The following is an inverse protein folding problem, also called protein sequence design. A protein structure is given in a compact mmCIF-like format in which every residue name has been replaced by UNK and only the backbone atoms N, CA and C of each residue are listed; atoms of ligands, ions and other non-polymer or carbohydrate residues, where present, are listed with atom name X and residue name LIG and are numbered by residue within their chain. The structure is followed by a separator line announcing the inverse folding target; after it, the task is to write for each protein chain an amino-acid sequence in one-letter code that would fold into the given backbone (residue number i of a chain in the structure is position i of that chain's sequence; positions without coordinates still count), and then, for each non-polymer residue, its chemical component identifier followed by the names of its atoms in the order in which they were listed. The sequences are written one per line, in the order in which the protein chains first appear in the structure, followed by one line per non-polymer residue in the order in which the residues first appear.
data_IF_023674697686
#
_entry.id   IF_023674697686
#
_cell.length_a   1.000
_cell.length_b   1.000
_cell.length_c   1.000
_cell.angle_alpha   90.00
_cell.angle_beta   90.00
_cell.angle_gamma   90.00
#
_symmetry.space_group_name_H-M   'P 1'
#
loop_
_entity.id
_entity.type
_entity.pdbx_description
1 polymer ?
#
# COMPACT_ATOMS: atom_id res chain seq x y z
N UNK A 1 28.92 -92.13 -64.75
CA UNK A 1 27.23 -92.08 -64.75
C UNK A 1 26.58 -91.01 -63.66
N UNK A 2 26.12 -89.39 -63.56
CA UNK A 2 25.89 -89.24 -62.33
C UNK A 2 24.73 -89.54 -61.44
N UNK A 3 25.01 -89.71 -59.95
CA UNK A 3 24.24 -89.72 -59.09
C UNK A 3 24.39 -88.26 -58.64
N UNK A 4 23.88 -87.17 -59.22
CA UNK A 4 23.50 -86.19 -58.65
C UNK A 4 22.44 -86.06 -57.44
N UNK A 5 22.73 -85.61 -56.07
CA UNK A 5 21.62 -84.90 -55.52
C UNK A 5 20.44 -85.35 -54.70
N UNK A 6 20.77 -85.99 -53.35
CA UNK A 6 19.69 -85.23 -52.56
C UNK A 6 19.94 -85.60 -50.84
N UNK A 7 21.25 -84.86 -50.37
CA UNK A 7 21.06 -85.15 -48.80
C UNK A 7 22.13 -83.76 -48.78
N UNK A 8 21.57 -82.13 -48.60
CA UNK A 8 21.73 -81.37 -47.69
C UNK A 8 20.86 -79.99 -48.17
N UNK A 9 20.01 -80.45 -48.89
CA UNK A 9 18.88 -79.15 -49.02
C UNK A 9 17.93 -79.15 -47.84
N UNK A 10 17.76 -80.15 -46.68
CA UNK A 10 16.44 -80.33 -45.82
C UNK A 10 17.33 -79.52 -44.54
N UNK A 11 18.51 -80.16 -44.27
CA UNK A 11 19.04 -79.40 -43.14
C UNK A 11 19.54 -77.91 -43.19
N UNK A 12 20.07 -77.42 -44.36
CA UNK A 12 20.03 -76.00 -45.58
C UNK A 12 18.30 -75.12 -44.45
N UNK A 13 17.58 -75.44 -45.33
CA UNK A 13 16.10 -75.26 -45.28
C UNK A 13 15.40 -75.03 -43.63
N UNK A 14 15.61 -76.22 -42.91
CA UNK A 14 15.34 -76.31 -41.50
C UNK A 14 16.43 -74.99 -40.65
N UNK A 15 17.67 -74.66 -41.08
CA UNK A 15 18.41 -73.96 -40.68
C UNK A 15 18.26 -72.20 -40.82
N UNK A 16 17.95 -72.28 -42.35
CA UNK A 16 17.38 -70.87 -42.80
C UNK A 16 15.79 -70.92 -42.44
N UNK A 17 14.92 -71.63 -42.20
CA UNK A 17 14.39 -71.38 -41.46
C UNK A 17 13.75 -70.72 -39.76
N UNK A 18 14.57 -71.53 -39.48
CA UNK A 18 14.97 -71.36 -38.06
C UNK A 18 15.64 -70.28 -38.04
N UNK A 19 16.83 -69.73 -38.17
CA UNK A 19 16.78 -67.95 -38.39
C UNK A 19 15.69 -67.02 -38.68
N UNK A 20 15.06 -67.52 -39.88
CA UNK A 20 14.23 -66.64 -40.41
C UNK A 20 13.40 -66.67 -38.75
N UNK A 21 12.78 -67.54 -38.52
CA UNK A 21 11.81 -67.85 -37.30
C UNK A 21 12.56 -66.69 -36.38
N UNK A 22 13.91 -67.19 -35.57
CA UNK A 22 14.26 -66.32 -34.92
C UNK A 22 14.50 -65.00 -35.10
N UNK A 23 15.15 -64.39 -36.43
CA UNK A 23 14.95 -63.29 -36.69
C UNK A 23 13.58 -61.84 -36.70
N UNK A 24 12.57 -63.01 -36.99
CA UNK A 24 11.62 -62.68 -36.86
C UNK A 24 11.04 -62.51 -35.47
N UNK A 25 10.72 -63.18 -34.39
CA UNK A 25 10.48 -63.35 -33.17
C UNK A 25 11.69 -62.39 -32.59
N UNK A 26 12.88 -61.86 -33.06
CA UNK A 26 13.51 -61.02 -31.80
C UNK A 26 13.10 -59.50 -32.93
N UNK A 27 12.43 -59.14 -33.99
CA UNK A 27 11.97 -58.19 -34.49
C UNK A 27 10.45 -57.66 -34.17
N UNK A 28 9.38 -59.11 -34.01
CA UNK A 28 8.49 -58.60 -33.29
C UNK A 28 8.71 -58.69 -31.38
N UNK A 29 9.67 -58.89 -30.98
CA UNK A 29 9.96 -58.65 -29.71
C UNK A 29 10.59 -57.54 -29.60
N UNK A 30 11.08 -57.04 -30.25
CA UNK A 30 11.63 -55.59 -30.50
C UNK A 30 10.85 -54.22 -30.90
N UNK A 31 10.10 -54.60 -31.69
CA UNK A 31 8.47 -54.03 -32.43
C UNK A 31 7.76 -54.14 -30.47
N UNK A 32 7.35 -54.78 -29.68
CA UNK A 32 6.54 -55.08 -28.51
C UNK A 32 7.34 -54.50 -27.36
N UNK A 33 8.79 -53.91 -27.19
CA UNK A 33 9.31 -53.55 -26.70
C UNK A 33 9.46 -52.19 -26.17
N UNK A 34 10.27 -51.81 -27.78
CA UNK A 34 9.92 -50.30 -28.28
C UNK A 34 8.93 -49.79 -28.61
N UNK A 35 7.75 -50.32 -28.88
CA UNK A 35 6.38 -49.58 -29.34
C UNK A 35 5.43 -49.65 -27.80
N UNK A 36 5.92 -50.39 -26.68
CA UNK A 36 5.06 -50.28 -25.56
C UNK A 36 5.53 -49.22 -24.42
N UNK A 37 6.35 -48.94 -25.09
CA UNK A 37 6.95 -47.78 -24.03
C UNK A 37 6.56 -46.71 -23.40
N UNK A 38 5.37 -45.74 -22.48
CA UNK A 38 4.74 -44.90 -22.69
C UNK A 38 6.12 -43.77 -21.83
N UNK A 39 6.11 -42.22 -22.76
CA UNK A 39 6.08 -41.62 -22.44
C UNK A 39 5.78 -40.07 -22.39
N UNK A 40 6.30 -39.53 -21.63
CA UNK A 40 5.77 -37.67 -21.89
C UNK A 40 7.04 -36.76 -21.37
N UNK A 41 7.09 -35.85 -21.92
CA UNK A 41 8.33 -35.07 -21.80
C UNK A 41 7.70 -33.48 -21.96
N UNK A 42 7.82 -32.70 -20.91
CA UNK A 42 7.58 -31.07 -20.57
C UNK A 42 8.58 -30.43 -21.82
N UNK A 43 7.69 -29.30 -22.47
CA UNK A 43 8.49 -28.33 -23.11
C UNK A 43 7.95 -27.22 -22.59
N UNK A 44 7.12 -26.61 -21.73
CA UNK A 44 7.26 -25.41 -21.13
C UNK A 44 6.08 -25.02 -20.16
N UNK A 45 5.94 -24.49 -19.39
CA UNK A 45 7.54 -23.93 -18.50
C UNK A 45 8.28 -24.87 -17.66
N UNK A 46 9.72 -25.04 -18.08
CA UNK A 46 10.27 -26.14 -18.13
C UNK A 46 11.50 -25.68 -17.26
N UNK A 47 11.78 -24.56 -16.82
CA UNK A 47 12.56 -23.95 -16.00
C UNK A 47 13.23 -22.84 -15.91
N UNK A 48 13.51 -22.23 -15.26
CA UNK A 48 13.95 -20.50 -15.02
C UNK A 48 12.95 -19.79 -15.79
N UNK A 49 11.98 -19.62 -15.74
CA UNK A 49 11.10 -18.74 -16.35
C UNK A 49 10.54 -17.97 -15.23
N UNK A 50 9.88 -16.87 -15.46
CA UNK A 50 9.37 -15.83 -14.87
C UNK A 50 7.74 -16.11 -15.17
N UNK A 51 6.73 -16.26 -14.42
CA UNK A 51 5.08 -16.36 -15.01
C UNK A 51 4.44 -15.38 -14.26
N UNK A 52 3.74 -14.34 -14.75
CA UNK A 52 3.13 -13.61 -13.96
C UNK A 52 1.84 -13.94 -13.48
N UNK A 53 1.19 -13.51 -12.88
CA UNK A 53 0.52 -14.05 -11.91
C UNK A 53 -0.98 -12.63 -13.08
N UNK A 54 -2.11 -13.38 -12.99
CA UNK A 54 -3.34 -12.75 -14.32
C UNK A 54 -3.06 -12.71 -15.62
N UNK A 55 -1.55 -13.63 -16.00
CA UNK A 55 -1.49 -14.00 -17.31
C UNK A 55 -1.74 -15.06 -17.80
N UNK A 56 -2.22 -15.69 -19.04
CA UNK A 56 -2.37 -17.18 -19.84
C UNK A 56 -0.95 -17.59 -20.19
N UNK A 57 -0.22 -18.40 -19.66
CA UNK A 57 0.87 -19.16 -20.44
C UNK A 57 0.08 -20.33 -21.05
N UNK A 58 0.89 -21.07 -21.84
CA UNK A 58 0.58 -21.95 -22.77
C UNK A 58 1.66 -23.59 -22.05
N UNK A 59 0.98 -24.59 -21.82
CA UNK A 59 1.89 -25.37 -21.15
C UNK A 59 1.74 -26.74 -22.26
N UNK A 60 2.73 -26.79 -22.51
CA UNK A 60 3.20 -27.83 -23.82
C UNK A 60 4.29 -28.82 -23.29
N UNK A 61 3.98 -30.31 -23.96
CA UNK A 61 4.24 -31.22 -23.89
C UNK A 61 4.09 -32.02 -24.95
N UNK A 62 5.02 -33.67 -25.19
CA UNK A 62 5.14 -34.47 -26.05
C UNK A 62 4.43 -35.75 -25.16
N UNK A 63 3.52 -36.63 -26.04
CA UNK A 63 3.58 -37.78 -24.93
C UNK A 63 2.97 -38.89 -26.50
N UNK A 64 4.01 -40.15 -25.95
CA UNK A 64 3.72 -41.53 -26.53
C UNK A 64 2.88 -42.31 -26.01
N UNK A 65 1.92 -43.12 -26.82
CA UNK A 65 1.35 -44.62 -25.91
C UNK A 65 0.57 -44.19 -24.44
N UNK A 66 0.39 -42.88 -24.20
CA UNK A 66 -0.58 -42.15 -23.34
C UNK A 66 -1.84 -41.48 -23.99
N UNK A 67 -3.07 -41.92 -23.31
CA UNK A 67 -3.95 -41.28 -24.09
C UNK A 67 -4.53 -39.83 -23.56
N UNK A 68 -4.15 -39.78 -22.34
CA UNK A 68 -4.67 -38.72 -21.22
C UNK A 68 -3.61 -37.99 -20.13
N UNK A 69 -3.81 -36.81 -20.02
CA UNK A 69 -3.02 -36.48 -18.85
C UNK A 69 -3.50 -35.67 -18.22
N UNK A 70 -2.59 -35.69 -17.00
CA UNK A 70 -3.24 -34.60 -15.60
C UNK A 70 -1.75 -33.54 -15.62
N UNK A 71 -2.13 -32.25 -15.09
CA UNK A 71 -1.68 -31.35 -15.01
C UNK A 71 -1.17 -30.36 -13.63
N UNK A 72 -0.74 -30.97 -13.10
CA UNK A 72 -0.07 -30.11 -11.64
C UNK A 72 0.60 -29.41 -11.20
N UNK A 73 0.74 -28.54 -10.21
CA UNK A 73 1.98 -27.06 -10.14
C UNK A 73 2.00 -27.95 -8.56
N UNK A 74 3.51 -28.16 -8.61
CA UNK A 74 4.29 -28.53 -6.79
C UNK A 74 5.20 -27.65 -6.58
N UNK A 75 5.15 -27.01 -4.90
CA UNK A 75 5.96 -25.73 -4.58
C UNK A 75 6.45 -26.22 -3.85
N UNK A 76 7.01 -27.60 -3.62
CA UNK A 76 7.74 -28.04 -2.65
C UNK A 76 7.22 -28.80 -1.46
N UNK A 77 6.12 -27.77 -0.62
CA UNK A 77 5.86 -28.36 0.00
C UNK A 77 3.63 -29.51 -0.50
N UNK A 78 3.49 -28.49 -1.14
CA UNK A 78 1.98 -28.67 -2.06
C UNK A 78 1.92 -28.75 -3.22
N UNK A 79 0.91 -29.68 -3.33
CA UNK A 79 0.36 -29.89 -5.25
C UNK A 79 -1.06 -30.04 -5.33
N UNK A 80 -0.64 -28.98 -6.09
CA UNK A 80 -2.31 -28.05 -6.65
C UNK A 80 -2.41 -28.93 -8.18
N UNK A 81 -3.63 -28.93 -8.26
CA UNK A 81 -4.11 -29.32 -10.04
C UNK A 81 -4.50 -28.15 -10.46
N UNK A 82 -3.75 -28.20 -12.03
CA UNK A 82 -3.97 -27.07 -12.80
C UNK A 82 -5.20 -27.60 -14.16
N UNK A 83 -4.31 -29.00 -14.57
CA UNK A 83 -5.77 -29.48 -15.31
C UNK A 83 -6.04 -30.70 -15.28
N UNK A 84 -7.32 -31.73 -15.44
CA UNK A 84 -7.35 -32.94 -15.24
C UNK A 84 -7.93 -33.63 -16.67
N UNK A 85 -7.75 -34.79 -16.94
CA UNK A 85 -8.26 -35.52 -18.08
C UNK A 85 -7.71 -35.03 -19.51
N UNK A 86 -7.04 -34.02 -19.94
CA UNK A 86 -6.98 -33.69 -20.87
C UNK A 86 -6.35 -34.60 -22.24
N UNK A 87 -6.74 -34.54 -22.93
CA UNK A 87 -6.15 -35.20 -24.30
C UNK A 87 -4.90 -35.50 -24.77
N UNK A 88 -4.05 -36.66 -24.73
CA UNK A 88 -2.33 -36.56 -24.48
C UNK A 88 -2.46 -35.69 -25.71
N UNK A 89 -2.77 -36.25 -26.58
CA UNK A 89 -2.42 -35.49 -28.39
C UNK A 89 -2.94 -33.84 -28.60
N UNK A 90 -3.05 -33.58 -27.66
CA UNK A 90 -3.53 -32.23 -27.70
C UNK A 90 -1.89 -31.02 -27.72
N UNK A 91 -0.86 -31.87 -27.02
CA UNK A 91 0.46 -31.66 -26.39
C UNK A 91 0.31 -30.02 -26.02
N UNK A 92 -0.76 -29.23 -25.46
CA UNK A 92 -0.80 -27.67 -25.45
C UNK A 92 -1.97 -27.82 -24.23
N UNK A 93 -1.96 -27.26 -23.12
CA UNK A 93 -3.20 -26.48 -22.43
C UNK A 93 -2.75 -24.94 -21.84
N UNK A 94 -3.85 -23.93 -22.32
CA UNK A 94 -3.67 -22.75 -21.94
C UNK A 94 -3.78 -22.56 -20.52
N UNK A 95 -2.90 -21.98 -19.84
CA UNK A 95 -2.87 -22.13 -18.04
C UNK A 95 -3.09 -20.51 -17.52
N UNK A 96 -4.28 -20.04 -17.52
CA UNK A 96 -4.62 -19.29 -16.39
C UNK A 96 -3.82 -18.95 -15.03
N UNK A 97 -2.93 -18.02 -14.92
CA UNK A 97 -2.68 -18.15 -13.33
C UNK A 97 -3.76 -16.62 -12.68
N UNK A 98 -4.33 -17.28 -11.79
CA UNK A 98 -5.23 -16.63 -11.27
C UNK A 98 -4.76 -15.48 -10.00
N UNK A 99 -5.49 -14.59 -9.71
CA UNK A 99 -5.02 -13.74 -9.01
C UNK A 99 -5.57 -14.67 -7.34
N UNK A 100 -4.47 -14.71 -6.43
CA UNK A 100 -4.66 -15.64 -5.16
C UNK A 100 -4.17 -17.15 -5.21
N UNK A 101 -3.26 -17.53 -6.33
CA UNK A 101 -2.08 -18.80 -6.92
C UNK A 101 -0.72 -17.74 -5.87
N UNK A 102 -0.22 -18.54 -4.91
CA UNK A 102 1.15 -19.18 -4.61
C UNK A 102 2.28 -18.44 -5.13
N UNK A 103 3.22 -17.23 -4.87
CA UNK A 103 3.98 -16.70 -5.54
C UNK A 103 5.75 -17.14 -4.68
N UNK A 104 6.47 -16.92 -5.70
CA UNK A 104 7.78 -17.23 -5.25
C UNK A 104 8.86 -18.20 -6.43
N UNK A 105 9.78 -18.73 -6.30
CA UNK A 105 11.03 -19.23 -7.19
C UNK A 105 10.52 -20.68 -7.25
N UNK A 106 9.91 -21.45 -6.72
CA UNK A 106 9.92 -22.97 -6.44
C UNK A 106 9.05 -23.56 -6.86
N UNK A 107 8.82 -22.78 -8.27
CA UNK A 107 7.75 -23.76 -8.56
C UNK A 107 8.05 -25.19 -9.64
N UNK A 108 7.43 -26.29 -9.76
CA UNK A 108 7.54 -27.28 -10.31
C UNK A 108 6.13 -27.92 -11.66
N UNK A 109 6.23 -28.10 -12.71
CA UNK A 109 5.54 -28.57 -13.64
C UNK A 109 5.35 -29.42 -13.38
N UNK A 110 4.62 -30.39 -13.69
CA UNK A 110 4.65 -32.16 -13.59
C UNK A 110 2.96 -32.48 -14.42
N UNK A 111 3.58 -33.11 -16.02
CA UNK A 111 2.95 -33.67 -16.58
C UNK A 111 2.65 -35.33 -16.19
N UNK A 112 1.73 -35.80 -16.12
CA UNK A 112 1.11 -37.47 -15.91
C UNK A 112 0.33 -37.65 -16.46
N UNK A 113 0.50 -39.45 -16.99
CA UNK A 113 -0.84 -39.97 -17.21
C UNK A 113 -2.00 -39.95 -15.99
N UNK A 114 -2.96 -39.86 -16.67
CA UNK A 114 -4.34 -39.68 -15.87
C UNK A 114 -5.26 -40.60 -16.13
N UNK A 115 -5.87 -41.02 -15.24
CA UNK A 115 -5.80 -41.31 -13.87
C UNK A 115 -4.28 -41.67 -13.28
N UNK A 116 -4.04 -41.13 -12.18
CA UNK A 116 -2.45 -41.43 -11.49
C UNK A 116 -2.66 -42.74 -10.93
N UNK A 117 -1.55 -43.60 -11.74
CA UNK A 117 -0.84 -45.10 -11.33
C UNK A 117 0.40 -45.13 -10.92
N UNK A 118 1.05 -46.27 -10.35
CA UNK A 118 1.77 -46.07 -9.93
C UNK A 118 3.30 -46.77 -11.08
N UNK A 119 2.51 -47.39 -12.16
CA UNK A 119 3.45 -47.36 -13.60
C UNK A 119 3.26 -46.34 -14.51
N UNK A 120 2.21 -44.96 -14.20
CA UNK A 120 2.24 -44.33 -15.42
C UNK A 120 3.73 -43.14 -15.80
N UNK A 121 3.33 -43.08 -16.98
CA UNK A 121 4.20 -41.89 -17.71
C UNK A 121 4.05 -40.98 -16.84
N UNK A 122 5.12 -39.86 -16.56
CA UNK A 122 5.23 -38.83 -15.69
C UNK A 122 6.64 -38.56 -16.38
N UNK A 123 6.03 -36.93 -16.25
CA UNK A 123 7.66 -36.27 -16.44
C UNK A 123 7.58 -34.72 -15.51
N UNK A 124 8.63 -34.57 -15.31
CA UNK A 124 8.29 -32.90 -14.70
C UNK A 124 9.00 -31.94 -15.40
N UNK A 125 8.92 -30.84 -15.30
CA UNK A 125 9.92 -29.28 -15.42
C UNK A 125 11.45 -29.92 -14.86
N UNK A 126 12.45 -29.69 -15.74
CA UNK A 126 13.71 -29.57 -15.64
C UNK A 126 14.55 -28.44 -14.65
N UNK A 127 13.72 -27.53 -14.42
CA UNK A 127 14.00 -26.63 -13.12
C UNK A 127 13.09 -26.47 -12.52
N UNK A 128 13.18 -25.66 -11.58
CA UNK A 128 11.90 -24.58 -10.88
C UNK A 128 12.19 -23.69 -11.74
N UNK A 129 10.82 -22.88 -12.05
CA UNK A 129 10.47 -21.68 -12.57
C UNK A 129 9.94 -20.93 -11.12
N UNK A 130 9.74 -19.75 -11.38
CA UNK A 130 8.51 -18.54 -10.92
C UNK A 130 7.49 -18.29 -11.11
N UNK A 131 6.48 -17.97 -9.58
CA UNK A 131 5.69 -17.07 -10.60
C UNK A 131 5.61 -15.82 -9.42
N UNK A 132 5.56 -14.71 -10.22
CA UNK A 132 5.72 -13.27 -9.94
C UNK A 132 4.50 -13.00 -10.48
N UNK A 133 4.34 -11.72 -9.37
CA UNK A 133 3.49 -10.81 -9.84
C UNK A 133 4.12 -9.30 -10.67
N UNK A 134 3.47 -8.74 -12.10
CA UNK A 134 3.76 -8.02 -12.83
C UNK A 134 4.99 -6.76 -11.72
N UNK A 135 6.03 -6.35 -11.61
CA UNK A 135 6.73 -5.67 -11.21
C UNK A 135 5.71 -4.28 -11.53
N UNK A 136 5.04 -4.22 -12.47
CA UNK A 136 3.80 -2.99 -12.61
C UNK A 136 2.61 -3.11 -11.60
N UNK A 137 2.73 -4.17 -10.70
CA UNK A 137 0.83 -4.25 -10.13
C UNK A 137 1.25 -4.42 -8.61
N UNK A 138 2.57 -3.90 -7.80
CA UNK A 138 3.16 -3.45 -6.61
C UNK A 138 3.63 -2.14 -6.49
N UNK A 139 3.91 -1.25 -5.61
CA UNK A 139 4.39 -0.53 -5.12
C UNK A 139 6.23 -0.61 -4.50
N UNK A 140 6.41 -1.63 -4.68
CA UNK A 140 7.24 -2.41 -4.61
C UNK A 140 9.05 -1.53 -5.23
N UNK A 141 8.72 -1.52 -6.79
CA UNK A 141 10.00 -0.79 -7.46
C UNK A 141 10.27 1.03 -6.92
N UNK A 142 9.11 1.43 -6.99
CA UNK A 142 8.58 2.85 -6.18
C UNK A 142 9.28 3.14 -4.89
N UNK A 143 8.74 2.07 -4.03
CA UNK A 143 9.61 2.11 -3.02
C UNK A 143 10.91 2.14 -2.96
N UNK A 144 11.78 0.98 -3.69
CA UNK A 144 12.98 0.78 -4.13
C UNK A 144 13.47 2.04 -4.05
N UNK A 145 13.19 2.67 -5.46
CA UNK A 145 14.02 3.76 -5.94
C UNK A 145 13.88 5.45 -5.07
N UNK A 146 12.96 5.88 -4.04
CA UNK A 146 12.68 6.45 -3.35
C UNK A 146 13.18 5.74 -1.69
N UNK A 147 13.75 5.17 -1.67
CA UNK A 147 14.31 4.29 -0.17
C UNK A 147 13.34 4.73 0.93
N UNK A 148 12.23 4.68 0.58
CA UNK A 148 10.67 4.53 1.48
C UNK A 148 9.45 3.96 0.67
N UNK A 149 8.71 3.69 2.07
CA UNK A 149 7.46 2.21 1.59
C UNK A 149 6.49 3.24 0.76
N UNK A 150 6.18 3.07 -0.27
CA UNK A 150 4.60 3.06 -0.87
C UNK A 150 3.64 1.88 -0.94
N UNK A 151 2.39 2.07 -0.64
CA UNK A 151 1.68 1.30 -0.61
C UNK A 151 0.49 1.13 -1.82
N UNK A 152 -0.73 0.51 -2.10
CA UNK A 152 -1.08 0.45 -3.64
C UNK A 152 -2.21 0.64 -2.65
N UNK A 153 -3.36 1.64 -3.30
CA UNK A 153 -4.36 2.51 -2.86
C UNK A 153 -5.63 1.52 -2.40
N UNK A 154 -5.44 0.15 -2.78
CA UNK A 154 -6.75 -0.84 -2.52
C UNK A 154 -5.79 -1.77 -1.57
N UNK A 155 -5.08 -1.21 -0.75
CA UNK A 155 -4.33 -2.20 0.12
C UNK A 155 -5.21 -2.20 1.86
N UNK A 156 -5.19 -3.12 2.44
CA UNK A 156 -6.08 -3.48 3.40
C UNK A 156 -6.20 -2.41 4.39
N UNK A 157 -7.13 -1.39 5.01
CA UNK A 157 -7.38 -0.53 6.08
C UNK A 157 -6.34 0.85 5.93
N UNK A 158 -6.32 0.82 4.14
CA UNK A 158 -5.22 2.34 3.64
C UNK A 158 -6.44 3.47 4.18
N UNK A 159 -6.25 4.59 4.91
CA UNK A 159 -6.16 5.75 5.39
C UNK A 159 -5.67 6.58 4.38
N UNK A 160 -6.41 7.87 3.49
CA UNK A 160 -5.55 8.97 2.60
C UNK A 160 -5.81 10.01 3.82
N UNK A 161 -4.32 10.74 3.80
CA UNK A 161 -4.67 12.32 4.25
C UNK A 161 -4.57 12.58 2.76
N UNK A 162 -4.89 14.36 3.09
CA UNK A 162 -4.00 15.43 2.42
C UNK A 162 -4.21 16.76 3.07
N UNK A 163 -3.12 17.50 2.75
CA UNK A 163 -3.12 19.04 3.09
C UNK A 163 -3.81 20.20 2.30
N UNK A 164 -4.87 20.69 2.58
CA UNK A 164 -5.54 21.65 1.62
C UNK A 164 -4.86 22.79 0.74
N UNK A 165 -4.79 22.75 -0.77
CA UNK A 165 -4.29 23.71 -1.54
C UNK A 165 -4.38 25.25 -1.13
N UNK A 166 -5.59 24.91 -1.25
CA UNK A 166 -6.21 26.23 -0.02
C UNK A 166 -5.81 27.04 1.05
N UNK A 167 -5.82 28.03 1.37
CA UNK A 167 -5.32 28.72 2.93
C UNK A 167 -6.47 29.28 3.33
N UNK A 168 -7.19 28.99 4.51
CA UNK A 168 -7.41 29.18 5.05
C UNK A 168 -7.39 30.81 6.23
N UNK A 169 -8.21 31.53 6.67
CA UNK A 169 -7.79 31.88 8.09
C UNK A 169 -8.74 31.32 9.36
N UNK A 170 -8.55 32.28 10.12
CA UNK A 170 -9.73 31.24 11.63
C UNK A 170 -10.91 31.31 11.31
N UNK A 171 -11.69 32.19 10.61
CA UNK A 171 -13.06 32.00 10.42
C UNK A 171 -13.64 30.89 9.39
N UNK A 172 -13.43 29.56 9.99
CA UNK A 172 -13.90 28.50 9.16
C UNK A 172 -15.34 27.96 9.20
N UNK A 173 -16.07 28.93 9.43
CA UNK A 173 -17.53 28.89 9.64
C UNK A 173 -18.25 28.11 10.58
N UNK A 174 -17.44 27.67 11.66
CA UNK A 174 -17.45 26.76 13.30
C UNK A 174 -17.38 25.22 12.85
N UNK A 175 -17.09 24.98 13.79
CA UNK A 175 -16.97 23.32 13.66
C UNK A 175 -17.59 22.51 12.59
N UNK A 176 -18.95 22.53 12.61
CA UNK A 176 -20.63 21.83 11.94
C UNK A 176 -20.20 22.23 10.41
N UNK A 177 -19.06 23.20 9.61
CA UNK A 177 -18.93 23.57 8.07
C UNK A 177 -17.39 23.27 7.98
N UNK A 178 -16.49 22.96 8.98
CA UNK A 178 -14.85 22.72 8.60
C UNK A 178 -15.25 21.51 7.53
N UNK A 179 -15.86 20.27 7.92
CA UNK A 179 -15.87 19.23 7.12
C UNK A 179 -16.13 19.20 5.39
N UNK A 180 -16.73 20.44 5.61
CA UNK A 180 -17.09 20.73 4.26
C UNK A 180 -16.24 21.66 3.35
N UNK A 181 -15.24 22.30 4.07
CA UNK A 181 -13.70 22.70 3.30
C UNK A 181 -13.25 21.36 2.75
N UNK A 182 -12.87 20.38 3.74
CA UNK A 182 -11.90 19.29 3.08
C UNK A 182 -12.63 18.27 2.09
N UNK A 183 -13.66 18.25 2.11
CA UNK A 183 -15.26 17.66 1.33
C UNK A 183 -14.50 18.14 -0.35
N UNK A 184 -14.80 19.78 -0.26
CA UNK A 184 -14.60 20.36 -1.22
C UNK A 184 -13.36 20.03 -1.91
N UNK A 185 -12.15 20.30 -1.16
CA UNK A 185 -10.85 19.89 -1.99
C UNK A 185 -10.65 18.84 -2.48
N UNK A 186 -10.99 17.54 -1.86
CA UNK A 186 -11.46 16.22 -2.09
C UNK A 186 -11.64 16.10 -3.42
N UNK A 187 -12.86 16.86 -3.30
CA UNK A 187 -13.24 16.49 -4.53
C UNK A 187 -12.41 17.18 -5.81
N UNK A 188 -12.12 18.52 -5.51
CA UNK A 188 -11.02 19.49 -6.44
C UNK A 188 -9.76 18.78 -6.98
N UNK A 189 -9.21 18.09 -6.10
CA UNK A 189 -8.29 16.75 -6.23
C UNK A 189 -9.10 15.36 -6.51
N UNK A 190 -10.14 15.21 -6.88
CA UNK A 190 -10.76 14.13 -7.72
C UNK A 190 -10.20 13.07 -6.84
N UNK A 191 -10.62 13.01 -5.58
CA UNK A 191 -10.26 11.90 -4.26
C UNK A 191 -11.60 11.87 -4.08
N UNK A 192 -12.06 10.14 -3.81
CA UNK A 192 -13.44 10.12 -3.31
C UNK A 192 -13.33 9.71 -2.11
N UNK A 193 -14.62 9.22 -1.71
CA UNK A 193 -14.86 9.22 -0.09
C UNK A 193 -15.34 10.28 0.53
N UNK A 194 -15.41 10.34 2.02
CA UNK A 194 -15.53 11.31 2.83
C UNK A 194 -14.49 12.12 3.71
N UNK A 195 -14.17 12.80 4.06
CA UNK A 195 -13.27 13.37 4.39
C UNK A 195 -13.71 14.36 5.70
N UNK A 196 -12.94 14.21 6.51
CA UNK A 196 -12.72 14.84 7.98
C UNK A 196 -11.84 15.89 8.08
N UNK A 197 -12.20 17.13 8.69
CA UNK A 197 -10.96 17.85 9.07
C UNK A 197 -10.02 17.72 10.08
N UNK A 198 -9.21 17.28 10.21
CA UNK A 198 -8.50 17.43 11.88
C UNK A 198 -7.78 18.62 11.82
N UNK A 199 -8.80 19.49 13.05
CA UNK A 199 -9.04 20.45 14.24
C UNK A 199 -9.67 20.34 15.06
N UNK A 200 -9.35 20.37 16.11
CA UNK A 200 -10.24 20.64 17.37
C UNK A 200 -11.16 21.96 17.55
N UNK A 201 -12.00 21.94 18.53
CA UNK A 201 -13.21 23.15 18.57
C UNK A 201 -12.97 23.86 19.92
N UNK A 202 -13.80 24.73 19.98
CA UNK A 202 -13.53 25.85 21.26
C UNK A 202 -13.89 25.42 23.10
N UNK A 203 -14.43 24.20 22.94
CA UNK A 203 -14.90 23.22 23.85
C UNK A 203 -13.96 21.95 24.33
N UNK A 204 -14.11 21.85 25.75
CA UNK A 204 -12.87 21.22 26.38
C UNK A 204 -12.65 19.79 25.93
N UNK A 205 -13.86 18.98 25.10
CA UNK A 205 -14.19 17.68 24.83
C UNK A 205 -13.94 17.66 23.62
N UNK A 206 -13.75 18.99 22.62
CA UNK A 206 -13.68 18.83 21.53
C UNK A 206 -12.11 19.08 21.08
N UNK A 207 -11.63 17.88 21.50
CA UNK A 207 -10.48 17.78 20.20
C UNK A 207 -10.43 16.93 19.10
N UNK A 208 -8.94 17.47 18.23
CA UNK A 208 -8.75 17.09 17.21
C UNK A 208 -8.85 15.40 17.03
N UNK A 209 -8.17 14.91 17.91
CA UNK A 209 -7.97 13.75 18.46
C UNK A 209 -9.58 12.88 18.74
N UNK A 210 -10.16 13.42 19.16
CA UNK A 210 -11.49 13.13 19.82
C UNK A 210 -12.38 13.18 18.81
N UNK A 211 -12.86 14.01 17.80
CA UNK A 211 -13.42 14.11 16.72
C UNK A 211 -12.97 13.18 15.72
N UNK A 212 -11.79 12.82 15.62
CA UNK A 212 -11.42 11.58 14.91
C UNK A 212 -11.74 10.25 15.60
N UNK A 213 -12.26 10.08 16.85
CA UNK A 213 -12.00 8.94 17.52
C UNK A 213 -13.89 8.64 17.41
N UNK A 214 -14.28 9.91 17.08
CA UNK A 214 -15.82 9.64 17.08
C UNK A 214 -16.65 9.21 15.11
N UNK A 215 -15.16 9.62 14.64
CA UNK A 215 -15.36 9.43 12.95
C UNK A 215 -15.41 7.54 13.22
N UNK A 216 -16.63 6.56 11.95
CA UNK A 216 -16.98 5.22 12.36
C UNK A 216 -15.47 4.47 12.17
N UNK A 217 -14.46 5.09 11.58
CA UNK A 217 -13.07 4.40 11.88
C UNK A 217 -12.39 4.51 13.08
N UNK A 218 -12.78 5.54 13.52
CA UNK A 218 -11.97 6.27 15.11
C UNK A 218 -10.57 6.39 14.37
N UNK A 219 -8.97 5.76 14.83
CA UNK A 219 -8.32 5.59 15.00
C UNK A 219 -7.45 4.93 14.02
N UNK A 220 -8.54 4.01 13.36
CA UNK A 220 -7.74 2.69 12.42
C UNK A 220 -7.53 2.99 10.86
N UNK A 221 -6.53 2.56 10.79
CA UNK A 221 -6.03 2.67 9.31
C UNK A 221 -4.18 2.72 9.64
N UNK A 222 -4.01 2.68 8.16
CA UNK A 222 -2.31 2.52 8.03
C UNK A 222 -2.55 3.95 6.63
N UNK A 223 -1.92 5.04 7.36
CA UNK A 223 -1.91 6.20 6.87
C UNK A 223 -1.04 6.63 5.91
N UNK A 224 -1.62 6.89 4.61
CA UNK A 224 -0.88 7.58 3.41
C UNK A 224 -1.38 8.88 2.57
N UNK A 225 -0.51 9.07 1.91
CA UNK A 225 -0.95 10.54 1.60
C UNK A 225 -1.70 10.42 0.60
N UNK A 226 -2.86 11.24 0.21
CA UNK A 226 -3.99 10.75 -0.40
C UNK A 226 -3.25 11.03 -1.79
N UNK A 227 -2.86 11.88 -2.42
CA UNK A 227 -1.93 12.14 -3.83
C UNK A 227 -1.63 10.92 -4.29
N UNK A 228 -1.68 10.01 -5.36
CA UNK A 228 -0.51 8.90 -5.30
C UNK A 228 0.60 9.45 -5.92
N UNK A 229 1.48 8.78 -5.90
CA UNK A 229 2.82 9.45 -6.27
C UNK A 229 3.42 8.53 -7.80
N UNK A 230 2.81 7.72 -7.95
CA UNK A 230 2.58 6.86 -9.22
C UNK A 230 1.20 6.07 -9.64
N UNK A 231 1.04 6.15 -10.46
CA UNK A 231 -0.51 5.09 -11.05
C UNK A 231 0.24 3.82 -11.64
N UNK A 232 -0.31 2.80 -11.06
CA UNK A 232 -0.01 1.95 -11.59
C UNK A 232 -0.58 1.05 -13.02
N UNK A 233 -0.50 0.39 -13.61
CA UNK A 233 -1.20 -0.29 -15.11
C UNK A 233 -2.33 -0.59 -14.77
N UNK A 234 -2.41 -0.90 -13.59
CA UNK A 234 -4.58 -1.36 -13.81
C UNK A 234 -5.17 0.12 -12.74
N UNK A 235 -4.86 0.94 -13.10
CA UNK A 235 -5.56 2.51 -12.29
C UNK A 235 -5.04 2.56 -10.99
N UNK A 236 -3.89 1.26 -10.27
CA UNK A 236 -4.30 2.09 -8.88
C UNK A 236 -2.94 3.11 -8.53
N UNK A 237 -3.49 3.93 -7.38
CA UNK A 237 -2.29 4.76 -6.99
C UNK A 237 -1.26 4.18 -6.20
N UNK A 238 -0.39 4.41 -5.90
CA UNK A 238 0.84 3.89 -5.01
C UNK A 238 0.83 5.57 -4.29
N UNK A 239 0.89 5.46 -2.99
CA UNK A 239 0.62 6.50 -1.59
C UNK A 239 1.85 6.24 -0.68
N UNK A 240 2.31 7.47 -0.70
CA UNK A 240 3.51 7.01 0.47
C UNK A 240 3.17 7.37 1.75
N UNK A 241 3.47 6.12 2.71
CA UNK A 241 3.60 5.98 3.80
C UNK A 241 3.67 6.80 4.49
N UNK A 242 3.13 7.77 5.16
CA UNK A 242 2.99 8.64 6.38
C UNK A 242 3.11 8.03 8.17
N UNK A 243 2.55 6.90 8.37
CA UNK A 243 1.93 6.30 9.14
C UNK A 243 1.63 4.59 9.12
N UNK A 244 2.46 3.80 9.89
CA UNK A 244 1.70 2.78 10.07
C UNK A 244 0.23 2.23 10.92
N UNK A 245 -0.16 3.09 11.63
CA UNK A 245 -1.31 3.76 12.54
C UNK A 245 -1.44 5.60 13.06
N UNK A 246 -2.75 6.00 13.76
CA UNK A 246 -3.04 6.94 13.60
C UNK A 246 -1.47 7.31 14.26
N UNK A 247 -1.45 6.90 15.72
CA UNK A 247 -0.10 7.61 16.46
C UNK A 247 1.32 7.78 15.64
N UNK A 248 1.58 7.35 14.86
CA UNK A 248 2.56 7.29 13.97
C UNK A 248 2.34 8.10 13.22
N UNK A 249 1.05 8.72 12.29
CA UNK A 249 0.63 9.62 11.87
C UNK A 249 0.78 11.32 12.72
N UNK A 250 0.46 11.34 14.04
CA UNK A 250 0.32 12.48 14.66
C UNK A 250 1.65 12.67 15.37
N UNK A 251 2.78 12.09 15.43
CA UNK A 251 3.78 12.21 15.16
C UNK A 251 4.37 13.04 14.35
N UNK A 252 4.10 13.19 13.39
CA UNK A 252 4.35 14.20 11.96
C UNK A 252 4.36 15.23 12.62
N UNK A 253 3.13 15.56 13.43
CA UNK A 253 2.71 17.18 13.81
C UNK A 253 4.30 17.51 15.27
N UNK A 254 5.35 16.63 15.57
CA UNK A 254 6.13 16.92 17.31
C UNK A 254 7.22 16.43 16.39
N UNK A 255 8.04 15.62 15.21
CA UNK A 255 9.05 15.03 14.88
C UNK A 255 9.95 16.50 14.76
N UNK A 256 11.23 15.80 14.69
CA UNK A 256 12.69 16.76 14.14
C UNK A 256 12.10 16.96 12.66
N UNK A 257 12.44 18.34 12.40
CA UNK A 257 12.12 18.91 10.98
C UNK A 257 12.69 17.62 9.69
N UNK A 258 14.11 17.54 9.96
CA UNK A 258 14.56 16.69 9.41
C UNK A 258 14.54 15.12 8.88
N UNK A 259 13.39 14.38 10.22
CA UNK A 259 13.11 13.07 10.03
C UNK A 259 11.74 13.62 9.49
N UNK A 260 11.07 14.38 9.09
CA UNK A 260 9.57 14.86 8.50
C UNK A 260 9.87 14.95 6.49
N UNK A 261 11.43 15.74 6.48
CA UNK A 261 11.56 15.74 5.26
C UNK A 261 12.34 14.61 4.40
N UNK A 262 12.77 13.82 5.55
CA UNK A 262 12.75 12.04 4.62
C UNK A 262 11.75 11.10 4.89
N UNK A 263 10.56 11.88 5.24
CA UNK A 263 9.41 11.05 5.19
C UNK A 263 7.84 11.61 4.83
N UNK A 264 7.70 12.41 4.13
CA UNK A 264 6.95 12.94 3.53
C UNK A 264 7.28 13.86 2.11
N UNK A 265 6.32 13.85 1.37
CA UNK A 265 6.12 14.60 0.22
C UNK A 265 6.68 15.73 0.13
N UNK A 266 7.93 16.49 -0.74
CA UNK A 266 8.01 17.73 -0.46
C UNK A 266 6.70 18.97 -0.12
N UNK A 267 5.59 18.75 -0.98
CA UNK A 267 4.49 19.63 -1.07
C UNK A 267 3.79 18.76 0.65
N UNK A 268 3.94 17.68 0.99
CA UNK A 268 3.06 17.51 2.30
C UNK A 268 3.95 18.53 3.34
N UNK A 269 5.70 18.09 3.44
CA UNK A 269 6.28 18.42 4.26
C UNK A 269 6.19 20.10 4.44
N UNK A 270 6.12 21.15 3.53
CA UNK A 270 5.90 22.23 3.22
C UNK A 270 4.69 22.73 3.84
N UNK A 271 4.00 22.07 3.92
CA UNK A 271 2.25 22.87 3.88
C UNK A 271 1.48 21.65 5.28
N UNK A 272 2.26 20.85 6.30
CA UNK A 272 2.32 19.91 7.20
C UNK A 272 2.25 21.09 8.69
N UNK A 273 3.09 21.59 8.35
CA UNK A 273 3.75 22.89 9.70
C UNK A 273 3.35 24.28 9.28
N UNK A 274 1.91 24.31 8.48
CA UNK A 274 1.37 25.07 8.00
C UNK A 274 -0.25 24.72 8.73
N UNK A 275 -0.37 24.43 9.61
CA UNK A 275 -2.28 23.73 9.50
C UNK A 275 -2.92 24.16 10.57
N UNK A 276 -3.71 24.45 10.78
CA UNK A 276 -4.56 24.83 11.77
C UNK A 276 -4.91 23.80 12.28
N UNK A 277 -4.90 23.48 13.67
CA UNK A 277 -4.86 21.92 14.16
C UNK A 277 -6.02 22.35 15.49
N UNK A 278 -5.96 23.54 16.24
CA UNK A 278 -6.95 23.63 17.51
C UNK A 278 -6.51 22.61 18.65
N UNK A 279 -6.59 22.31 19.11
CA UNK A 279 -6.80 21.68 20.40
C UNK A 279 -6.41 20.06 20.40
N UNK A 280 -5.19 19.64 19.87
CA UNK A 280 -4.77 17.89 19.89
C UNK A 280 -5.00 16.83 20.62
N UNK A 281 -5.59 17.39 22.00
CA UNK A 281 -5.65 16.42 22.86
C UNK A 281 -6.05 16.96 24.29
N UNK A 282 -6.60 15.78 25.64
CA UNK A 282 -6.96 16.18 26.48
C UNK A 282 -5.96 17.06 27.63
N UNK A 283 -4.76 16.89 27.47
CA UNK A 283 -2.86 17.34 27.63
C UNK A 283 -2.96 18.43 27.08
N UNK A 284 -3.53 18.66 26.28
CA UNK A 284 -3.11 20.43 25.72
C UNK A 284 -3.74 21.82 26.48
N UNK A 285 -2.67 22.43 27.03
CA UNK A 285 -2.74 23.25 27.99
C UNK A 285 -4.05 24.43 27.84
N UNK A 286 -4.50 25.12 28.26
CA UNK A 286 -5.80 25.61 28.62
C UNK A 286 -5.32 27.13 29.49
N UNK A 287 -4.03 27.04 28.46
CA UNK A 287 -3.19 28.64 29.00
C UNK A 287 -3.56 29.24 28.04
N UNK A 288 -2.88 30.71 27.97
CA UNK A 288 -2.76 31.53 26.86
C UNK A 288 -1.84 31.22 25.23
N UNK A 289 -2.78 30.89 24.11
CA UNK A 289 -1.23 31.11 23.34
C UNK A 289 -0.49 32.75 23.20
N UNK A 290 0.77 32.40 23.26
CA UNK A 290 1.47 33.24 23.27
C UNK A 290 1.98 33.66 21.19
N UNK A 291 0.86 34.97 20.96
CA UNK A 291 1.54 35.18 19.39
C UNK A 291 2.57 35.99 19.07
N UNK A 292 3.09 35.10 18.59
CA UNK A 292 4.77 35.92 18.24
C UNK A 292 4.35 36.84 16.89
N UNK A 293 4.29 38.12 17.39
CA UNK A 293 3.56 39.14 16.12
C UNK A 293 5.69 39.52 15.99
N UNK A 294 6.14 39.52 14.74
CA UNK A 294 7.09 39.28 14.66
C UNK A 294 7.56 41.25 14.40
N UNK A 295 8.86 41.83 15.58
CA UNK A 295 9.68 42.46 15.50
C UNK A 295 9.34 43.64 14.84
N UNK A 296 7.65 44.35 14.72
CA UNK A 296 7.24 45.70 15.12
C UNK A 296 6.09 46.27 15.78
N UNK A 297 6.84 47.23 16.73
CA UNK A 297 6.12 47.94 17.13
C UNK A 297 5.49 48.05 18.50
N UNK A 298 6.27 47.83 19.82
CA UNK A 298 6.70 47.94 20.99
C UNK A 298 4.74 47.88 21.95
N UNK A 299 4.09 47.02 21.00
CA UNK A 299 3.16 46.73 21.37
C UNK A 299 2.75 45.94 22.77
N UNK A 300 1.90 46.49 24.36
CA UNK A 300 1.64 46.18 25.84
C UNK A 300 2.04 44.83 25.17
N UNK A 301 2.60 44.20 26.60
CA UNK A 301 2.48 42.70 27.01
C UNK A 301 0.97 41.93 26.84
N UNK A 302 0.05 42.96 27.15
CA UNK A 302 -1.16 42.22 27.06
C UNK A 302 -1.67 41.84 25.47
N UNK A 303 -1.13 42.44 24.17
CA UNK A 303 -1.70 42.32 23.37
C UNK A 303 -0.76 40.91 22.66
N UNK A 304 0.20 40.30 23.27
CA UNK A 304 0.53 39.16 22.72
C UNK A 304 -0.39 37.92 23.25
N UNK A 305 -1.69 37.73 24.23
CA UNK A 305 -2.13 36.93 24.77
C UNK A 305 -3.49 36.67 24.48
N UNK A 306 -4.42 35.56 23.58
CA UNK A 306 -5.28 35.67 23.26
C UNK A 306 -6.44 35.17 24.23
N UNK A 307 -7.61 35.36 23.72
CA UNK A 307 -8.94 35.03 24.09
C UNK A 307 -9.07 33.59 24.13
N UNK A 308 -10.39 32.94 25.61
CA UNK A 308 -10.54 31.66 26.00
C UNK A 308 -9.44 30.77 26.53
N UNK A 309 -10.09 29.83 27.08
CA UNK A 309 -9.42 28.88 27.85
C UNK A 309 -8.61 28.07 26.97
N UNK A 310 -8.68 28.16 25.71
CA UNK A 310 -8.57 27.09 24.85
C UNK A 310 -7.36 27.64 24.02
N UNK A 311 -7.64 28.76 23.04
CA UNK A 311 -7.57 29.71 22.24
C UNK A 311 -7.29 29.39 21.12
N UNK A 312 -8.90 29.51 20.79
CA UNK A 312 -9.76 29.01 19.50
C UNK A 312 -10.83 29.78 19.21
N UNK A 313 -10.93 29.90 18.18
CA UNK A 313 -12.14 30.57 18.09
C UNK A 313 -12.17 30.25 16.32
N UNK A 314 -13.36 29.61 15.67
CA UNK A 314 -13.64 29.50 14.34
C UNK A 314 -14.34 30.31 13.24
N UNK A 315 -14.74 31.04 14.30
CA UNK A 315 -16.30 31.74 13.78
C UNK A 315 -15.64 33.56 13.54
N UNK A 316 -14.58 33.90 13.78
CA UNK A 316 -13.80 34.89 13.55
C UNK A 316 -12.56 35.48 12.80
N UNK A 317 -12.19 36.03 11.57
CA UNK A 317 -10.96 36.38 10.92
C UNK A 317 -10.81 37.95 11.49
N UNK A 318 -10.37 37.90 12.93
CA UNK A 318 -9.84 39.38 13.15
C UNK A 318 -8.52 38.66 13.95
N UNK A 319 -7.99 40.31 14.03
CA UNK A 319 -6.39 40.18 15.26
C UNK A 319 -6.98 40.12 16.29
N UNK A 320 -8.29 41.16 16.81
CA UNK A 320 -8.48 41.48 17.81
C UNK A 320 -10.30 41.34 18.04
N UNK A 321 -10.80 41.05 19.37
CA UNK A 321 -11.74 40.90 19.47
C UNK A 321 -13.11 42.61 19.11
N UNK A 322 -14.20 42.35 18.83
CA UNK A 322 -15.08 43.77 18.70
C UNK A 322 -15.29 44.22 20.22
N UNK A 323 -15.39 45.41 20.33
CA UNK A 323 -15.57 46.02 21.62
C UNK A 323 -14.30 46.17 22.60
N UNK A 324 -13.40 45.95 22.19
CA UNK A 324 -12.38 45.98 23.09
C UNK A 324 -11.81 47.52 23.07
N UNK A 325 -11.79 48.27 24.20
CA UNK A 325 -11.19 49.71 23.98
C UNK A 325 -10.04 49.38 24.81
N UNK A 326 -8.80 49.66 23.71
CA UNK A 326 -7.08 49.73 23.84
C UNK A 326 -6.95 50.78 25.33
N UNK A 327 -7.74 51.73 25.47
CA UNK A 327 -7.69 52.92 26.83
C UNK A 327 -8.06 52.66 28.29
N UNK A 328 -8.79 51.66 28.01
CA UNK A 328 -9.64 51.26 29.80
C UNK A 328 -8.10 49.80 30.46
N UNK A 329 -8.49 50.71 31.79
CA UNK A 329 -7.56 49.44 32.88
C UNK A 329 -8.75 48.80 32.95
N UNK A 330 -8.73 47.50 33.14
CA UNK A 330 -9.97 46.79 33.49
C UNK A 330 -10.61 46.42 35.04
N UNK A 331 -11.67 46.95 35.36
CA UNK A 331 -11.94 47.08 36.54
C UNK A 331 -13.19 45.25 37.05
N UNK A 332 -13.21 44.57 35.70
CA UNK A 332 -13.53 43.54 35.82
C UNK A 332 -15.01 42.97 34.75
N UNK A 333 -14.49 42.15 34.02
CA UNK A 333 -15.90 41.08 33.19
C UNK A 333 -14.87 40.34 31.78
N UNK A 334 -13.58 40.34 31.65
CA UNK A 334 -13.04 39.62 30.89
C UNK A 334 -12.55 38.36 31.43
N UNK A 335 -13.16 37.60 30.51
CA UNK A 335 -12.38 35.96 30.65
C UNK A 335 -10.78 36.14 31.59
N UNK A 336 -10.48 35.65 32.15
CA UNK A 336 -9.01 35.79 33.09
C UNK A 336 -8.23 34.71 32.19
N UNK A 337 -7.27 34.88 31.91
CA UNK A 337 -6.18 33.79 30.98
C UNK A 337 -4.84 34.00 31.95
N UNK A 338 -4.05 32.86 32.08
CA UNK A 338 -2.75 33.01 32.07
C UNK A 338 -1.81 32.88 31.02
N UNK A 339 -0.64 33.55 31.29
CA UNK A 339 0.23 33.16 30.20
C UNK A 339 1.40 32.13 30.40
N UNK A 340 2.04 31.96 29.42
CA UNK A 340 3.06 30.86 29.47
C UNK A 340 3.65 30.80 31.15
N UNK A 341 4.52 31.80 31.74
CA UNK A 341 4.86 31.54 32.99
C UNK A 341 3.39 31.88 34.65
N UNK A 342 2.09 31.12 34.32
CA UNK A 342 1.42 31.42 35.41
C UNK A 342 1.13 32.58 35.82
N UNK A 343 1.59 33.65 34.75
CA UNK A 343 0.69 35.27 35.69
C UNK A 343 -0.87 35.17 35.26
N UNK A 344 -1.83 35.84 35.83
CA UNK A 344 -3.12 36.14 35.55
C UNK A 344 -3.07 37.48 34.45
N UNK A 345 -3.65 37.38 33.19
CA UNK A 345 -3.80 38.72 32.59
C UNK A 345 -5.41 38.40 31.62
N UNK A 346 -5.62 39.59 31.31
CA UNK A 346 -7.21 39.93 30.98
C UNK A 346 -6.68 38.78 28.97
N UNK A 347 -7.50 38.56 28.19
CA UNK A 347 -7.27 38.08 27.06
C UNK A 347 -7.88 39.30 26.07
N UNK A 348 -7.19 39.27 25.09
CA UNK A 348 -7.15 40.51 24.24
C UNK A 348 -6.97 40.66 22.91
N UNK A 349 -6.50 39.79 22.02
CA UNK A 349 -6.51 38.72 20.65
C UNK A 349 -7.29 37.79 20.32
N UNK A 350 -7.45 37.87 19.02
CA UNK A 350 -8.14 36.20 18.83
C UNK A 350 -6.74 35.63 18.22
N UNK A 351 -7.13 34.11 18.62
CA UNK A 351 -5.84 33.13 17.58
C UNK A 351 -6.61 31.69 17.55
N UNK A 352 -5.59 30.99 17.28
CA UNK A 352 -5.97 29.84 16.99
C UNK A 352 -4.24 28.69 17.12
N UNK A 353 -4.90 27.19 17.26
CA UNK A 353 -3.40 26.67 17.50
C UNK A 353 -3.48 26.30 16.16
N UNK A 354 -1.86 25.89 15.63
CA UNK A 354 -1.53 25.65 14.34
C UNK A 354 0.16 24.78 14.84
N UNK A 355 0.05 24.43 13.66
CA UNK A 355 1.18 23.81 13.44
C UNK A 355 2.48 24.53 13.05
N UNK A 356 3.49 24.36 13.75
CA UNK A 356 4.91 25.29 13.36
C UNK A 356 5.84 24.35 13.42
N UNK A 357 7.16 25.66 13.41
CA UNK A 357 8.31 24.84 13.34
C UNK A 357 8.90 25.84 15.09
N UNK A 358 9.45 25.02 15.88
CA UNK A 358 10.25 25.80 16.92
C UNK A 358 11.47 25.05 17.44
N UNK A 359 12.16 26.02 17.41
CA UNK A 359 13.59 25.64 17.69
C UNK A 359 14.24 25.11 19.21
N UNK A 360 14.75 23.88 19.64
CA UNK A 360 14.11 23.58 20.99
C UNK A 360 15.82 23.22 21.05
N UNK A 361 16.34 23.66 22.03
CA UNK A 361 17.93 23.59 22.68
C UNK A 361 18.21 22.42 22.64
N UNK A 362 19.24 21.92 21.88
CA UNK A 362 19.93 20.25 21.97
C UNK A 362 19.15 19.19 21.25
N UNK A 363 17.80 20.00 20.64
CA UNK A 363 17.59 19.20 19.70
C UNK A 363 16.97 19.82 18.04
N UNK A 364 17.41 21.09 18.26
CA UNK A 364 17.14 21.28 16.66
C UNK A 364 16.30 21.65 16.42
N UNK A 365 15.57 22.06 14.96
CA UNK A 365 14.36 22.61 14.89
C UNK A 365 13.40 21.27 14.67
N UNK A 366 12.16 21.80 15.63
CA UNK A 366 11.02 20.62 15.42
C UNK A 366 9.75 21.06 14.80
N UNK A 367 9.09 19.91 14.76
CA UNK A 367 7.52 20.62 14.51
C UNK A 367 6.60 20.32 15.89
N UNK A 368 5.87 21.68 15.69
CA UNK A 368 5.27 21.76 17.20
C UNK A 368 3.84 22.04 16.53
N UNK A 369 3.06 21.40 17.11
CA UNK A 369 1.18 21.71 17.40
C UNK A 369 0.53 22.56 18.00
N UNK A 370 1.13 23.76 19.09
CA UNK A 370 1.18 24.42 19.87
C UNK A 370 1.48 26.04 19.37
N UNK A 371 2.13 26.25 18.30
CA UNK A 371 2.17 27.43 17.80
C UNK A 371 0.87 28.18 17.87
N UNK A 372 0.73 29.62 18.53
CA UNK A 372 -0.34 30.52 18.50
C UNK A 372 -0.37 31.25 17.29
N UNK A 373 -1.41 31.71 16.31
CA UNK A 373 -1.21 32.17 15.11
C UNK A 373 -2.06 32.98 15.55
N UNK A 374 -2.35 34.73 15.37
CA UNK A 374 -3.84 35.42 14.81
C UNK A 374 -4.34 34.77 13.96
N UNK A 375 -5.97 34.83 14.12
CA UNK A 375 -7.17 34.09 13.41
C UNK A 375 -7.14 35.08 12.31
N UNK A 376 -6.47 36.14 11.23
CA UNK A 376 -6.48 36.58 10.58
C UNK A 376 -5.50 36.22 9.45
N UNK A 377 -4.23 35.08 10.12
CA UNK A 377 -3.15 34.63 9.14
C UNK A 377 -4.02 33.42 8.30
N UNK A 378 -3.78 33.22 7.44
CA UNK A 378 -4.00 31.97 6.51
C UNK A 378 -3.50 31.06 6.75
N UNK A 379 -3.91 29.62 6.97
CA UNK A 379 -3.33 28.34 7.56
C UNK A 379 -3.81 27.48 6.27
N UNK A 380 -3.37 26.10 5.97
CA UNK A 380 -3.87 25.29 5.67
C UNK A 380 -4.90 24.40 6.32
N UNK A 381 -6.15 23.44 6.26
CA UNK A 381 -6.31 22.21 6.85
C UNK A 381 -5.39 20.78 6.52
N UNK A 382 -5.79 19.81 7.53
CA UNK A 382 -5.22 18.58 7.38
C UNK A 382 -6.61 18.20 7.30
N UNK A 383 -6.59 17.18 6.41
CA UNK A 383 -8.24 16.21 5.81
C UNK A 383 -7.79 14.80 5.83
N UNK A 384 -8.51 14.30 6.46
CA UNK A 384 -8.36 12.44 6.79
C UNK A 384 -9.54 11.54 6.12
N UNK A 385 -9.18 10.80 5.25
CA UNK A 385 -10.23 9.94 4.71
C UNK A 385 -11.19 9.40 5.88
N UNK A 386 -12.58 9.50 5.85
CA UNK A 386 -13.26 8.84 7.02
C UNK A 386 -13.11 7.46 7.11
#
# INVERSE_FOLDING_TARGET
MIILGRFSIEKGLIWVTAVAFLAVFVFILYLFFFYGAKSINVLAPNGGEELEIGKTYKISWTAKGVDRVGIALYSGKETNWIAKNIPAGQGSYDWEIYPGQGYGGNFWLVVFEYPWGKDNAIDYANSPFAITYAASDSCDSISIQNDWLFLPGDFQNIRKVFITEGNYDGNLGGLDKVDDICQKEAENLKLTGKWDTFIGGDEDSQTAIERINNSPRGQSGIFVEAVPSFILERDVGCHRLIGNQFSSFLAKLSNQVYLNQLKLSENFFDNIGKAWLGRVNNASAKSCIFIPVSFYSGRPILENYSFTATCQNWTQNAEFGQGYDFSYVPSGSFPKCYTPQGKATEAVSLAGLSSGIANITGLGDVFTVSHGKPCNIKQKLICIEE
#
